data_IF_099746048233
#
_entry.id   IF_099746048233
#
_cell.length_a   1.000
_cell.length_b   1.000
_cell.length_c   1.000
_cell.angle_alpha   90.00
_cell.angle_beta   90.00
_cell.angle_gamma   90.00
#
_symmetry.space_group_name_H-M   'P 1'
#
loop_
_entity.id
_entity.type
_entity.pdbx_description
1 polymer ?
#
# COMPACT_ATOMS: atom_id res chain seq x y z
N UNK A 1 9.83 10.87 -15.29
CA UNK A 1 10.48 10.32 -13.62
C UNK A 1 10.87 9.30 -13.44
N UNK A 2 11.35 8.74 -12.52
CA UNK A 2 12.37 7.60 -12.18
C UNK A 2 11.39 7.07 -10.97
N UNK A 3 11.10 5.94 -11.69
CA UNK A 3 10.18 4.60 -10.84
C UNK A 3 11.46 3.76 -10.61
N UNK A 4 11.13 3.58 -8.89
CA UNK A 4 11.80 1.90 -8.55
C UNK A 4 11.19 1.54 -8.00
N UNK A 5 11.41 0.01 -8.56
CA UNK A 5 10.35 -1.02 -8.29
C UNK A 5 11.12 -1.97 -7.84
N UNK A 6 10.65 -2.78 -7.15
CA UNK A 6 11.10 -4.38 -6.28
C UNK A 6 10.20 -5.13 -5.86
N UNK A 7 10.74 -6.26 -5.41
CA UNK A 7 9.86 -7.10 -5.11
C UNK A 7 10.00 -7.32 -3.77
N UNK A 8 9.18 -7.47 -2.73
CA UNK A 8 9.41 -8.01 -1.63
C UNK A 8 8.92 -9.47 -1.01
N UNK A 9 9.14 -10.50 -0.77
CA UNK A 9 8.87 -11.53 0.00
C UNK A 9 8.08 -11.69 0.96
N UNK A 10 6.77 -11.83 1.24
CA UNK A 10 6.16 -12.20 2.23
C UNK A 10 5.36 -13.38 2.27
N UNK A 11 4.40 -13.43 3.25
CA UNK A 11 3.72 -14.99 4.02
C UNK A 11 2.60 -15.65 2.62
N UNK A 12 2.20 -14.09 1.94
CA UNK A 12 1.27 -14.47 0.75
C UNK A 12 2.10 -14.67 -0.94
N UNK A 13 3.26 -14.58 -0.74
CA UNK A 13 4.25 -14.55 -1.69
C UNK A 13 4.74 -13.50 -2.05
N UNK A 14 5.65 -13.25 -3.53
CA UNK A 14 5.95 -12.00 -3.44
C UNK A 14 5.25 -10.84 -3.96
N UNK A 15 5.24 -9.53 -3.26
CA UNK A 15 4.35 -8.54 -3.53
C UNK A 15 5.52 -7.42 -4.06
N UNK A 16 5.06 -7.10 -5.43
CA UNK A 16 5.52 -5.55 -6.08
C UNK A 16 5.36 -4.56 -5.31
N UNK A 17 6.51 -4.15 -5.23
CA UNK A 17 6.49 -2.37 -4.73
C UNK A 17 6.91 -1.37 -5.63
N UNK A 18 6.39 -0.11 -6.15
CA UNK A 18 7.01 0.68 -6.78
C UNK A 18 6.77 1.87 -6.15
N UNK A 19 7.70 2.81 -5.63
CA UNK A 19 8.42 4.45 -5.07
C UNK A 19 8.35 4.86 -6.74
N UNK A 20 7.63 6.33 -6.31
CA UNK A 20 8.10 7.43 -7.26
C UNK A 20 8.92 8.51 -6.36
N UNK A 21 9.46 9.31 -6.85
CA UNK A 21 9.58 10.39 -6.09
C UNK A 21 8.83 11.37 -4.83
N UNK A 22 7.46 10.66 -4.95
CA UNK A 22 6.69 11.19 -3.81
C UNK A 22 6.32 10.06 -2.96
N UNK A 23 6.27 9.20 -3.06
CA UNK A 23 5.92 8.33 -2.43
C UNK A 23 5.61 6.92 -3.07
N UNK A 24 4.89 5.86 -2.30
CA UNK A 24 4.47 4.52 -2.40
C UNK A 24 3.46 4.65 -3.58
N UNK A 25 3.68 4.14 -4.53
CA UNK A 25 2.96 4.43 -5.44
C UNK A 25 2.01 2.70 -5.82
N UNK A 26 2.70 1.65 -5.63
CA UNK A 26 1.59 0.48 -5.87
C UNK A 26 2.25 -0.49 -5.06
N UNK A 27 1.45 -1.30 -4.57
CA UNK A 27 1.89 -2.21 -3.74
C UNK A 27 0.47 -3.56 -4.22
N UNK A 28 1.25 -4.57 -4.59
CA UNK A 28 0.89 -5.72 -4.99
C UNK A 28 1.21 -6.88 -5.78
N UNK A 29 0.08 -7.75 -6.19
CA UNK A 29 0.55 -9.32 -7.07
C UNK A 29 0.86 -9.04 -8.02
N UNK A 30 1.73 -8.48 -8.92
CA UNK A 30 1.59 -7.62 -10.40
C UNK A 30 2.56 -9.22 -11.17
N UNK A 31 1.51 -8.99 -12.62
CA UNK A 31 1.72 -10.51 -13.12
C UNK A 31 2.80 -9.88 -14.07
N UNK A 32 3.41 -8.69 -14.24
CA UNK A 32 4.09 -8.47 -15.36
C UNK A 32 5.59 -8.62 -14.79
N UNK A 33 6.47 -9.09 -16.35
CA UNK A 33 8.13 -9.12 -16.26
C UNK A 33 8.64 -8.12 -15.80
N UNK A 34 8.12 -7.93 -14.60
CA UNK A 34 9.44 -6.55 -13.82
C UNK A 34 10.65 -7.59 -13.65
N UNK A 35 12.15 -7.40 -13.71
CA UNK A 35 13.38 -7.96 -12.72
C UNK A 35 13.31 -7.66 -11.46
N UNK A 36 12.81 -9.21 -10.80
CA UNK A 36 12.42 -9.31 -9.70
C UNK A 36 13.82 -9.58 -9.13
N UNK A 37 14.78 -8.74 -8.57
CA UNK A 37 15.47 -8.67 -7.64
C UNK A 37 15.18 -9.16 -6.48
N UNK A 38 15.25 -10.78 -5.95
CA UNK A 38 14.59 -11.39 -4.74
C UNK A 38 15.44 -10.59 -3.31
N UNK A 39 14.84 -10.03 -2.89
CA UNK A 39 15.10 -9.46 -1.55
C UNK A 39 14.40 -10.10 -0.18
N UNK A 40 15.34 -10.77 0.55
CA UNK A 40 14.28 -10.65 1.82
C UNK A 40 13.55 -9.49 2.76
N UNK A 41 12.85 -9.91 3.09
CA UNK A 41 11.90 -8.92 3.76
C UNK A 41 12.57 -8.47 5.35
N UNK A 42 13.64 -9.02 5.19
CA UNK A 42 15.11 -8.87 6.38
C UNK A 42 16.63 -8.83 5.74
N UNK A 43 16.10 -8.86 4.67
CA UNK A 43 17.43 -8.72 3.95
C UNK A 43 18.00 -7.24 4.11
N UNK A 44 19.07 -7.08 4.81
CA UNK A 44 19.91 -5.83 5.26
C UNK A 44 20.24 -4.96 3.41
N UNK A 45 19.02 -4.91 2.24
CA UNK A 45 19.24 -4.27 1.23
C UNK A 45 19.18 -2.85 2.17
N UNK A 46 20.21 -1.92 2.37
CA UNK A 46 20.49 -0.70 2.47
C UNK A 46 19.44 0.45 1.71
N UNK A 47 18.90 0.15 1.36
CA UNK A 47 17.62 0.97 0.51
C UNK A 47 16.32 1.80 1.36
N UNK A 48 17.01 2.57 1.84
CA UNK A 48 16.10 3.71 3.07
C UNK A 48 15.01 4.15 2.51
N UNK A 49 15.04 3.85 1.12
CA UNK A 49 13.05 4.15 0.25
C UNK A 49 12.46 2.87 0.80
N UNK A 50 12.64 1.80 1.27
CA UNK A 50 11.83 0.86 1.25
C UNK A 50 11.24 0.42 2.84
N UNK A 51 12.52 1.14 3.82
CA UNK A 51 12.56 0.54 5.00
C UNK A 51 10.93 0.60 5.77
N UNK A 52 10.41 2.07 5.79
CA UNK A 52 9.24 2.28 6.39
C UNK A 52 7.82 0.79 5.54
N UNK A 53 8.05 0.83 4.32
CA UNK A 53 7.32 -0.01 3.68
C UNK A 53 7.45 -1.84 4.00
N UNK A 54 8.87 -1.81 4.47
CA UNK A 54 9.07 -3.12 4.81
C UNK A 54 8.86 -3.50 6.11
N UNK A 55 9.01 -2.29 7.13
CA UNK A 55 8.74 -2.29 8.66
C UNK A 55 6.88 -2.85 8.76
N UNK A 56 6.44 -1.67 8.03
CA UNK A 56 5.41 -1.18 8.36
C UNK A 56 4.75 -2.75 7.85
N UNK A 57 4.59 -3.91 6.30
CA UNK A 57 4.51 -5.13 5.99
C UNK A 57 5.03 -6.27 7.10
N UNK A 58 6.22 -6.43 7.65
CA UNK A 58 6.73 -6.58 8.81
C UNK A 58 5.25 -6.99 9.85
N UNK A 59 5.38 -5.65 10.45
CA UNK A 59 3.98 -5.31 11.73
C UNK A 59 2.80 -6.42 11.31
N UNK A 60 1.99 -5.66 9.77
CA UNK A 60 1.04 -6.62 9.53
C UNK A 60 0.98 -7.95 9.22
N UNK A 61 1.88 -8.53 8.66
CA UNK A 61 2.38 -10.13 8.86
C UNK A 61 2.37 -10.49 9.88
N UNK A 62 3.38 -10.54 11.05
CA UNK A 62 3.29 -10.82 12.18
C UNK A 62 1.56 -10.51 13.31
N UNK A 63 0.63 -9.96 12.74
CA UNK A 63 -0.63 -9.83 13.10
C UNK A 63 -0.16 -8.66 14.29
N UNK A 64 0.96 -7.79 14.16
CA UNK A 64 1.00 -6.80 15.16
C UNK A 64 0.45 -5.21 14.23
N UNK A 65 -0.29 -4.42 14.68
CA UNK A 65 -1.12 -3.31 14.53
C UNK A 65 0.09 -2.05 13.53
N UNK A 66 0.05 -2.37 12.31
CA UNK A 66 1.18 -1.74 11.74
C UNK A 66 1.14 0.03 12.61
N UNK A 67 2.35 0.67 12.07
CA UNK A 67 2.57 1.90 13.08
C UNK A 67 1.71 2.83 11.72
N UNK A 68 1.20 4.07 12.40
CA UNK A 68 0.46 4.94 11.64
C UNK A 68 1.05 5.97 10.12
N UNK A 69 0.85 5.35 9.19
CA UNK A 69 0.69 6.07 8.03
C UNK A 69 2.32 6.93 7.71
N UNK A 70 3.36 6.65 8.06
CA UNK A 70 4.68 7.50 8.03
C UNK A 70 5.57 7.24 6.46
N UNK A 71 4.28 6.49 5.38
CA UNK A 71 4.91 6.03 3.86
C UNK A 71 3.78 6.93 3.23
N UNK A 72 4.95 7.91 2.82
CA UNK A 72 4.09 8.96 1.48
C UNK A 72 3.61 8.09 0.28
N UNK A 73 2.16 8.53 0.11
CA UNK A 73 1.57 7.48 -0.76
C UNK A 73 1.60 8.57 -2.24
N UNK A 74 1.62 8.26 -3.32
CA UNK A 74 2.01 8.95 -4.76
C UNK A 74 0.38 9.12 -5.54
N UNK A 75 -0.38 9.67 -5.04
CA UNK A 75 -1.80 9.33 -5.27
C UNK A 75 -1.83 10.45 -7.05
N UNK A 76 -0.62 10.50 -7.77
CA UNK A 76 -0.74 11.02 -8.82
C UNK A 76 -1.37 10.21 -10.00
N UNK A 77 -2.46 11.04 -10.54
CA UNK A 77 -3.48 10.14 -11.61
C UNK A 77 -4.62 9.39 -10.91
N UNK A 78 -4.87 9.80 -9.57
CA UNK A 78 -5.83 8.79 -9.15
C UNK A 78 -6.96 9.73 -8.86
N UNK A 79 -8.11 9.38 -9.37
CA UNK A 79 -9.69 10.13 -9.79
C UNK A 79 -9.76 11.21 -8.45
N UNK A 80 -10.55 12.41 -8.56
CA UNK A 80 -11.00 12.71 -6.48
C UNK A 80 -12.17 11.24 -5.86
N UNK A 81 -12.60 11.04 -6.58
CA UNK A 81 -14.15 9.95 -6.21
C UNK A 81 -12.79 9.33 -5.34
N UNK A 82 -12.09 8.10 -6.21
CA UNK A 82 -11.12 7.23 -5.24
C UNK A 82 -10.49 7.77 -4.03
N UNK A 83 -9.67 9.00 -3.90
CA UNK A 83 -8.80 9.72 -3.69
C UNK A 83 -10.08 9.96 -2.12
N UNK A 84 -10.94 10.40 -2.11
CA UNK A 84 -12.22 10.51 -0.75
C UNK A 84 -12.49 9.05 -0.97
N UNK A 85 -12.97 7.87 -1.35
CA UNK A 85 -13.05 6.44 -0.87
C UNK A 85 -11.16 6.29 0.32
N UNK A 86 -10.22 6.39 -0.65
CA UNK A 86 -9.10 6.10 0.25
C UNK A 86 -8.87 6.64 1.26
N UNK A 87 -9.34 7.74 1.61
CA UNK A 87 -9.31 8.99 2.42
C UNK A 87 -10.04 8.06 3.94
N UNK A 88 -11.27 7.72 3.27
CA UNK A 88 -12.31 7.12 4.47
C UNK A 88 -11.80 5.84 4.76
N UNK A 89 -11.17 4.83 4.17
CA UNK A 89 -11.07 3.64 4.26
C UNK A 89 -9.24 3.73 4.91
N UNK A 90 -8.72 4.92 4.74
CA UNK A 90 -7.48 4.81 5.79
C UNK A 90 -7.68 5.36 7.02
N UNK A 91 -9.04 5.73 7.34
CA UNK A 91 -9.90 5.75 8.58
C UNK A 91 -10.15 4.53 9.48
N UNK A 92 -10.27 3.42 9.05
CA UNK A 92 -10.90 2.03 8.84
C UNK A 92 -9.57 1.19 9.72
N UNK A 93 -9.77 1.27 11.03
CA UNK A 93 -9.02 0.31 12.67
C UNK A 93 -8.72 -0.96 11.79
N UNK A 94 -7.16 -1.44 12.10
CA UNK A 94 -6.47 -2.88 11.99
C UNK A 94 -7.73 -3.50 12.50
N UNK A 95 -7.89 -4.61 11.86
CA UNK A 95 -8.93 -5.68 12.05
C UNK A 95 -10.16 -5.02 12.52
N UNK A 96 -10.66 -4.18 12.07
CA UNK A 96 -11.98 -3.24 11.34
C UNK A 96 -12.49 -3.47 10.22
N UNK A 97 -13.70 -3.63 9.90
CA UNK A 97 -14.95 -3.92 8.91
C UNK A 97 -15.75 -2.55 8.57
N UNK A 98 -15.64 -2.41 7.30
CA UNK A 98 -16.78 -1.67 6.80
C UNK A 98 -17.57 -2.14 5.47
N UNK A 99 -18.61 -1.70 5.46
CA UNK A 99 -19.39 -2.12 3.89
C UNK A 99 -18.89 -1.03 2.95
N UNK A 100 -18.81 -1.48 1.57
CA UNK A 100 -18.88 -0.41 0.48
C UNK A 100 -19.92 0.15 0.61
N UNK A 101 -21.20 0.13 1.47
CA UNK A 101 -22.49 1.69 1.12
C UNK A 101 -22.13 2.53 2.28
N UNK A 102 -21.12 2.16 3.54
CA UNK A 102 -21.24 2.69 4.14
C UNK A 102 -19.66 3.69 3.97
N UNK A 103 -18.41 2.81 3.21
CA UNK A 103 -17.16 3.40 2.39
C UNK A 103 -18.03 4.61 1.67
N UNK A 104 -18.83 4.56 0.94
CA UNK A 104 -19.29 5.09 -0.18
C UNK A 104 -19.80 6.67 0.82
N UNK A 105 -20.84 6.49 1.50
CA UNK A 105 -21.24 7.00 2.45
C UNK A 105 -20.55 8.15 3.03
N UNK A 106 -19.83 7.62 3.66
CA UNK A 106 -18.44 8.93 4.17
C UNK A 106 -17.72 9.42 3.05
N UNK A 107 -17.42 8.92 1.76
CA UNK A 107 -16.92 9.59 0.75
C UNK A 107 -18.04 10.96 0.49
N UNK A 108 -18.82 11.14 0.42
CA UNK A 108 -19.84 11.72 -0.16
C UNK A 108 -20.64 11.06 -1.33
N UNK A 109 -20.42 9.79 -1.41
CA UNK A 109 -20.97 9.09 -2.53
C UNK A 109 -22.15 8.22 -2.32
N UNK A 110 -23.29 8.21 -1.54
CA UNK A 110 -24.52 8.18 -1.62
C UNK A 110 -25.33 6.30 -2.39
N UNK A 111 -24.79 5.60 -2.25
CA UNK A 111 -25.63 4.64 -3.63
C UNK A 111 -24.52 4.17 -4.25
N UNK A 112 -23.59 4.20 -4.22
CA UNK A 112 -21.53 4.27 -5.26
C UNK A 112 -21.42 3.02 -4.72
N UNK A 113 -22.36 2.11 -4.35
CA UNK A 113 -21.31 0.52 -4.02
C UNK A 113 -21.41 -0.07 -5.29
N UNK A 114 -21.12 0.45 -6.52
CA UNK A 114 -20.68 -0.40 -7.76
C UNK A 114 -20.49 1.55 -8.69
#
# INVERSE_FOLDING_TARGET
MKRFIRSLTTPLGPLTVEMSEIGLRYIGTRKENIDVRWSDPYDNDDDDRLSAVKTYLADYFYGREPGRNDIPLDMTGISDFRKRVYSELMKVGFGEVVTYGELGKRAGYTGSAR
#
